data_IF_414319164162
#
_entry.id   IF_414319164162
#
_cell.length_a   1.000
_cell.length_b   1.000
_cell.length_c   1.000
_cell.angle_alpha   90.00
_cell.angle_beta   90.00
_cell.angle_gamma   90.00
#
_symmetry.space_group_name_H-M   'P 1'
#
loop_
_entity.id
_entity.type
_entity.pdbx_description
1 polymer ?
#
# COMPACT_ATOMS: atom_id res chain seq x y z
N UNK A 1 -30.23 -7.16 -29.64
CA UNK A 1 -28.78 -7.20 -28.75
C UNK A 1 -28.74 -5.86 -28.36
N UNK A 2 -29.99 -6.40 -26.88
CA UNK A 2 -29.32 -4.81 -25.90
C UNK A 2 -28.24 -5.46 -25.04
N UNK A 3 -27.58 -3.66 -25.69
CA UNK A 3 -26.31 -3.71 -24.78
C UNK A 3 -26.91 -3.41 -23.43
N UNK A 4 -27.02 -3.54 -22.38
CA UNK A 4 -27.17 -3.74 -20.89
C UNK A 4 -26.52 -2.37 -20.16
N UNK A 5 -25.89 -1.13 -20.72
CA UNK A 5 -24.79 -0.26 -20.17
C UNK A 5 -25.01 -0.59 -18.60
N UNK A 6 -26.15 -0.41 -18.17
CA UNK A 6 -25.96 -0.56 -16.88
C UNK A 6 -25.43 -1.70 -15.96
N UNK A 7 -25.45 -2.69 -16.44
CA UNK A 7 -24.75 -4.49 -15.87
C UNK A 7 -23.21 -3.88 -16.60
N UNK A 8 -23.16 -3.01 -17.50
CA UNK A 8 -21.58 -2.94 -18.20
C UNK A 8 -20.68 -1.82 -16.94
N UNK A 9 -22.11 -1.14 -16.47
CA UNK A 9 -21.19 -0.01 -15.75
C UNK A 9 -21.09 -0.47 -13.98
N UNK A 10 -21.61 -1.36 -13.83
CA UNK A 10 -21.61 -2.32 -12.66
C UNK A 10 -20.13 -2.57 -12.45
N UNK A 11 -19.92 -3.66 -13.58
CA UNK A 11 -19.01 -4.72 -13.76
C UNK A 11 -17.76 -3.85 -13.91
N UNK A 12 -17.44 -2.73 -14.44
CA UNK A 12 -16.24 -2.08 -14.88
C UNK A 12 -16.05 -1.31 -13.16
N UNK A 13 -17.22 -1.11 -12.71
CA UNK A 13 -17.11 -0.22 -11.28
C UNK A 13 -16.48 -1.42 -10.59
N UNK A 14 -16.36 -2.62 -10.72
CA UNK A 14 -16.35 -4.00 -9.75
C UNK A 14 -14.37 -3.70 -9.93
N UNK A 15 -14.24 -4.00 -11.22
CA UNK A 15 -12.58 -4.06 -11.14
C UNK A 15 -12.00 -3.26 -11.16
N UNK A 16 -12.79 -1.84 -11.53
CA UNK A 16 -11.81 -0.67 -11.10
C UNK A 16 -11.42 -0.91 -9.40
N UNK A 17 -12.63 -0.89 -8.89
CA UNK A 17 -12.28 -0.94 -7.12
C UNK A 17 -11.25 -2.09 -6.85
N UNK A 18 -11.27 -3.58 -7.31
CA UNK A 18 -11.11 -4.52 -7.01
C UNK A 18 -9.32 -4.32 -7.76
N UNK A 19 -8.76 -3.88 -9.11
CA UNK A 19 -7.92 -3.76 -9.53
C UNK A 19 -7.30 -2.81 -8.73
N UNK A 20 -7.83 -1.58 -8.34
CA UNK A 20 -7.33 -0.32 -7.57
C UNK A 20 -6.77 -0.92 -6.23
N UNK A 21 -7.76 -1.82 -5.42
CA UNK A 21 -7.40 -1.85 -3.68
C UNK A 21 -6.29 -3.47 -4.14
N UNK A 22 -5.71 -4.56 -4.86
CA UNK A 22 -5.34 -5.31 -5.28
C UNK A 22 -3.94 -4.85 -5.84
N UNK A 23 -3.97 -4.07 -7.02
CA UNK A 23 -3.01 -3.61 -7.76
C UNK A 23 -2.65 -2.48 -6.93
N UNK A 24 -3.11 -1.00 -6.69
CA UNK A 24 -2.82 0.48 -6.45
C UNK A 24 -2.56 0.63 -5.26
N UNK A 25 -3.30 -0.50 -4.29
CA UNK A 25 -3.95 -0.11 -2.79
C UNK A 25 -2.30 -0.50 -2.16
N UNK A 26 -1.30 -1.32 -2.48
CA UNK A 26 0.03 -1.64 -2.41
C UNK A 26 1.05 -0.53 -2.37
N UNK A 27 0.94 0.16 -3.81
CA UNK A 27 1.83 1.52 -4.06
C UNK A 27 1.03 2.33 -2.86
N UNK A 28 0.24 2.64 -2.71
CA UNK A 28 -0.38 3.29 -1.59
C UNK A 28 0.38 3.48 -0.23
N UNK A 29 0.20 2.47 0.14
CA UNK A 29 0.52 2.08 1.68
C UNK A 29 1.99 2.06 1.38
N UNK A 30 3.08 1.85 0.76
CA UNK A 30 3.92 2.48 0.55
C UNK A 30 4.68 4.28 0.81
N UNK A 31 3.91 4.33 -0.38
CA UNK A 31 3.94 5.68 -0.78
C UNK A 31 3.36 6.60 0.60
N UNK A 32 2.46 5.85 1.92
CA UNK A 32 2.08 6.52 3.14
C UNK A 32 3.41 6.12 4.37
N UNK A 33 3.42 4.57 4.23
CA UNK A 33 5.14 4.68 4.93
C UNK A 33 6.32 5.56 4.39
N UNK A 34 6.76 5.55 3.16
CA UNK A 34 7.54 7.18 3.27
C UNK A 34 7.23 8.35 3.42
N UNK A 35 5.76 9.04 3.25
CA UNK A 35 5.15 10.39 3.61
C UNK A 35 5.67 10.05 5.31
N UNK A 36 4.95 9.48 6.25
CA UNK A 36 5.21 8.90 7.82
C UNK A 36 6.89 9.36 7.80
N UNK A 37 7.45 8.80 7.44
CA UNK A 37 9.33 8.83 7.80
C UNK A 37 9.57 10.13 7.22
N UNK A 38 8.86 10.83 6.15
CA UNK A 38 9.19 12.29 5.90
C UNK A 38 8.78 13.48 7.14
N UNK A 39 8.03 12.56 8.19
CA UNK A 39 7.81 13.77 9.19
C UNK A 39 9.12 13.99 10.42
N UNK A 40 9.56 14.98 10.07
CA UNK A 40 10.48 16.22 10.63
C UNK A 40 9.69 16.53 12.34
N UNK A 41 10.38 16.85 12.94
CA UNK A 41 10.15 17.26 14.68
C UNK A 41 10.26 18.79 13.88
N UNK A 42 9.09 19.32 14.69
CA UNK A 42 9.25 20.35 14.35
C UNK A 42 10.28 21.55 15.20
N UNK A 43 10.84 22.46 14.88
CA UNK A 43 12.42 23.11 15.17
C UNK A 43 13.58 22.90 15.21
N UNK A 44 13.38 21.72 13.74
CA UNK A 44 14.78 21.22 13.60
C UNK A 44 15.04 21.96 12.17
N UNK A 45 16.64 22.79 12.20
CA UNK A 45 17.13 23.83 11.14
C UNK A 45 16.83 22.80 10.12
N UNK A 46 16.96 22.75 9.13
CA UNK A 46 16.80 22.58 7.60
C UNK A 46 18.26 23.35 7.42
N UNK A 47 19.51 22.26 7.22
CA UNK A 47 20.65 22.48 7.35
C UNK A 47 21.32 22.49 5.73
N UNK A 48 21.98 22.73 4.73
CA UNK A 48 21.84 22.31 4.00
C UNK A 48 23.44 22.26 3.44
N UNK A 49 23.77 22.20 4.41
CA UNK A 49 25.48 21.91 4.38
C UNK A 49 25.54 20.70 5.58
N UNK A 50 24.96 20.33 6.59
CA UNK A 50 24.65 19.45 6.78
C UNK A 50 24.59 17.87 6.26
N UNK A 51 25.97 17.00 6.25
CA UNK A 51 25.09 15.45 5.74
C UNK A 51 24.13 14.68 6.92
N UNK A 52 23.77 15.46 8.04
CA UNK A 52 23.60 14.28 8.53
C UNK A 52 21.86 14.58 8.32
N UNK A 53 20.97 12.90 8.17
CA UNK A 53 20.09 12.96 8.16
C UNK A 53 18.96 12.93 8.92
N UNK A 54 18.17 14.04 8.84
CA UNK A 54 16.84 14.69 9.15
C UNK A 54 16.09 13.44 10.52
N UNK A 55 16.44 13.72 11.64
CA UNK A 55 15.79 12.78 12.49
C UNK A 55 13.74 13.21 12.28
N UNK A 56 13.80 11.51 12.61
CA UNK A 56 12.31 11.24 11.89
C UNK A 56 11.14 11.18 13.02
N UNK A 57 10.32 11.88 13.29
CA UNK A 57 9.55 11.59 14.37
C UNK A 57 9.20 10.07 15.22
N UNK A 58 9.21 9.83 16.33
CA UNK A 58 8.92 8.28 16.93
C UNK A 58 7.76 7.88 16.25
N UNK A 59 6.97 8.54 16.30
CA UNK A 59 5.44 8.35 15.22
C UNK A 59 5.48 7.80 14.02
N UNK A 60 6.30 8.84 13.55
CA UNK A 60 6.58 8.53 12.01
C UNK A 60 6.54 7.37 11.82
N UNK A 61 8.39 7.15 12.56
CA UNK A 61 8.97 5.33 12.55
C UNK A 61 8.00 4.94 12.71
N UNK A 62 7.33 4.04 13.52
CA UNK A 62 5.99 3.44 14.25
C UNK A 62 4.84 3.25 12.54
N UNK A 63 4.46 4.53 12.24
CA UNK A 63 3.13 4.92 11.40
C UNK A 63 4.62 4.14 9.88
N UNK A 64 5.66 4.22 9.63
CA UNK A 64 6.21 3.60 8.71
C UNK A 64 6.26 2.18 8.78
N UNK A 65 6.61 1.55 9.99
CA UNK A 65 7.14 -0.06 10.08
C UNK A 65 5.72 -0.80 9.88
N UNK A 66 4.54 -0.25 10.81
CA UNK A 66 3.27 -0.57 10.47
C UNK A 66 2.77 -0.59 8.69
N UNK A 67 3.06 0.10 8.34
CA UNK A 67 2.70 0.31 6.89
C UNK A 67 3.62 -0.40 5.80
N UNK A 68 4.72 -0.90 6.12
CA UNK A 68 5.90 -1.61 5.44
C UNK A 68 5.59 -3.08 5.68
N UNK A 69 5.17 -3.64 7.28
CA UNK A 69 4.88 -4.75 7.70
C UNK A 69 3.91 -4.85 6.98
N UNK A 70 2.79 -4.58 6.74
CA UNK A 70 1.19 -4.48 6.30
C UNK A 70 1.49 -4.63 4.63
N UNK A 71 2.29 -3.94 4.05
CA UNK A 71 2.74 -4.32 2.86
C UNK A 71 3.47 -5.90 2.26
N UNK A 72 4.60 -5.84 3.34
CA UNK A 72 4.46 -7.11 3.73
C UNK A 72 3.70 -8.83 3.41
N UNK A 73 3.04 -8.42 4.55
CA UNK A 73 1.95 -9.39 4.74
C UNK A 73 1.45 -9.69 3.57
N UNK A 74 0.31 -8.38 3.31
CA UNK A 74 -0.51 -8.67 1.78
C UNK A 74 0.34 -9.05 0.52
N UNK A 75 1.77 -8.87 0.75
CA UNK A 75 2.83 -9.60 -0.97
C UNK A 75 2.57 -10.72 -0.02
N UNK A 76 2.86 -11.48 0.83
CA UNK A 76 3.45 -12.91 1.21
C UNK A 76 2.13 -13.35 1.15
N UNK A 77 0.88 -13.30 1.51
CA UNK A 77 -0.34 -13.86 1.46
C UNK A 77 -0.70 -14.11 0.41
N UNK A 78 -0.47 -13.27 -0.85
CA UNK A 78 -0.61 -12.97 -2.10
C UNK A 78 0.04 -14.20 -2.83
N UNK A 79 1.60 -14.51 -2.22
CA UNK A 79 2.27 -15.54 -3.33
C UNK A 79 2.35 -16.76 -2.37
N UNK A 80 1.55 -16.60 -0.84
CA UNK A 80 0.71 -18.25 -0.46
C UNK A 80 -0.18 -18.54 -1.42
N UNK A 81 -0.81 -17.55 -1.46
CA UNK A 81 -2.59 -17.82 -2.16
C UNK A 81 -2.16 -18.61 -4.25
N UNK A 82 -1.36 -17.78 -4.79
CA UNK A 82 -0.52 -18.07 -5.62
C UNK A 82 -0.09 -19.02 -5.86
N UNK A 83 0.66 -19.54 -5.03
CA UNK A 83 1.75 -20.93 -5.10
C UNK A 83 0.66 -21.64 -4.53
N UNK A 84 0.06 -22.07 -3.11
CA UNK A 84 -0.38 -23.11 -2.28
C UNK A 84 -1.97 -22.83 -2.92
N UNK A 85 -2.71 -22.13 -3.49
CA UNK A 85 -3.71 -22.11 -3.56
C UNK A 85 -4.62 -23.40 -4.21
N UNK A 86 -4.00 -24.50 -4.97
CA UNK A 86 -4.46 -25.31 -5.62
C UNK A 86 -4.76 -26.34 -4.51
N UNK A 87 -3.77 -26.62 -3.65
CA UNK A 87 -3.65 -27.02 -2.51
C UNK A 87 -4.33 -27.32 -1.22
N UNK A 88 -5.04 -25.82 -1.15
CA UNK A 88 -5.79 -24.89 -0.02
C UNK A 88 -7.06 -25.04 -0.40
N UNK A 89 -6.90 -24.46 -1.67
CA UNK A 89 -8.62 -24.64 -2.34
C UNK A 89 -9.32 -25.86 -3.39
N UNK A 90 -8.39 -26.45 -3.78
CA UNK A 90 -8.41 -27.54 -4.12
C UNK A 90 -8.81 -29.01 -3.73
N UNK A 91 -10.87 -28.89 -3.12
CA UNK A 91 -11.50 -30.09 -3.70
C UNK A 91 -11.21 -30.83 -4.59
#
# INVERSE_FOLDING_TARGET
>A
MDIDFRAIGTSILQVLVVGLLLGAGLPALFALGMRSLANVPPGHPFDPESDERPPTTTAGRVGAVVCFGLCVLVAAFGVVVIVFGKQMFGK
#
